data_IF_600228330121
#
_entry.id   IF_600228330121
#
_cell.length_a   1.000
_cell.length_b   1.000
_cell.length_c   1.000
_cell.angle_alpha   90.00
_cell.angle_beta   90.00
_cell.angle_gamma   90.00
#
_symmetry.space_group_name_H-M   'P 1'
#
loop_
_entity.id
_entity.type
_entity.pdbx_description
1 polymer ?
#
# COMPACT_ATOMS: atom_id res chain seq x y z
N UNK A 1 -6.24 21.42 -15.63
CA UNK A 1 -5.47 22.44 -15.84
C UNK A 1 -4.00 21.93 -16.10
N UNK A 2 -3.67 21.70 -17.36
CA UNK A 2 -2.33 21.06 -17.71
C UNK A 2 -1.26 22.17 -17.34
N UNK A 3 -0.08 21.96 -16.37
CA UNK A 3 0.55 23.39 -16.07
C UNK A 3 1.76 23.26 -17.59
N UNK A 4 1.19 23.59 -18.47
CA UNK A 4 2.24 24.46 -19.85
C UNK A 4 2.39 25.29 -18.94
N UNK A 5 3.52 25.82 -18.56
CA UNK A 5 4.26 26.53 -17.87
C UNK A 5 4.30 27.96 -19.06
N UNK A 6 4.47 29.04 -19.24
CA UNK A 6 4.65 29.88 -20.38
C UNK A 6 6.35 29.85 -20.36
N UNK A 7 6.50 29.52 -21.17
CA UNK A 7 7.98 29.97 -22.10
C UNK A 7 9.03 30.55 -20.60
N UNK A 8 8.33 31.86 -20.60
CA UNK A 8 9.17 33.02 -19.98
C UNK A 8 9.40 32.80 -18.45
N UNK A 9 8.79 31.41 -17.41
CA UNK A 9 9.26 31.02 -15.72
C UNK A 9 10.17 30.08 -16.50
N UNK A 10 10.13 29.08 -17.53
CA UNK A 10 11.07 27.79 -17.42
C UNK A 10 12.26 28.13 -17.97
N UNK A 11 12.64 29.32 -18.47
CA UNK A 11 13.77 30.31 -19.07
C UNK A 11 14.46 31.05 -17.79
N UNK A 12 13.41 31.18 -16.49
CA UNK A 12 14.35 32.37 -15.52
C UNK A 12 14.59 30.91 -14.04
N UNK A 13 14.28 29.79 -14.07
CA UNK A 13 14.33 29.30 -13.13
C UNK A 13 15.15 28.31 -13.01
N UNK A 14 15.18 27.47 -14.62
CA UNK A 14 16.67 26.42 -14.77
C UNK A 14 17.80 26.59 -14.24
N UNK A 15 18.36 28.32 -15.14
CA UNK A 15 19.39 28.97 -14.53
C UNK A 15 20.31 28.91 -12.92
N UNK A 16 19.55 29.81 -12.53
CA UNK A 16 19.57 30.03 -11.08
C UNK A 16 19.58 28.33 -10.33
N UNK A 17 18.57 27.28 -10.43
CA UNK A 17 18.90 26.33 -10.01
C UNK A 17 20.08 25.61 -10.18
N UNK A 18 20.17 25.24 -11.36
CA UNK A 18 21.31 24.75 -11.57
C UNK A 18 22.81 25.45 -10.91
N UNK A 19 23.06 26.87 -10.74
CA UNK A 19 24.00 27.57 -10.28
C UNK A 19 23.50 27.09 -8.81
N UNK A 20 22.79 27.43 -7.75
CA UNK A 20 22.11 26.74 -6.62
C UNK A 20 23.31 25.12 -6.35
N UNK A 21 22.96 24.19 -7.82
CA UNK A 21 23.34 22.82 -7.36
C UNK A 21 24.89 22.53 -7.82
N UNK A 22 25.61 23.64 -7.85
CA UNK A 22 26.80 23.32 -9.03
C UNK A 22 27.72 22.20 -8.23
N UNK A 23 27.64 21.88 -6.76
CA UNK A 23 28.74 21.54 -6.14
C UNK A 23 28.11 19.82 -6.51
N UNK A 24 26.63 19.25 -6.74
CA UNK A 24 25.97 18.60 -6.42
C UNK A 24 25.66 18.26 -7.68
N UNK A 25 25.83 18.84 -8.96
CA UNK A 25 25.32 18.46 -10.42
C UNK A 25 26.44 17.02 -10.70
N UNK A 26 27.05 16.73 -10.54
CA UNK A 26 27.96 15.45 -11.19
C UNK A 26 27.90 14.28 -10.25
N UNK A 27 26.78 14.58 -9.46
CA UNK A 27 26.35 13.16 -8.69
C UNK A 27 25.05 12.67 -9.02
N UNK A 28 24.36 13.46 -10.03
CA UNK A 28 23.52 13.15 -10.39
C UNK A 28 23.12 12.28 -11.57
N UNK A 29 22.25 11.77 -11.51
CA UNK A 29 21.67 10.66 -12.89
C UNK A 29 21.59 11.52 -14.10
N UNK A 30 21.32 12.45 -14.10
CA UNK A 30 20.64 13.01 -15.50
C UNK A 30 20.83 14.93 -14.91
N UNK A 31 22.05 15.22 -16.24
CA UNK A 31 21.96 16.87 -16.02
C UNK A 31 21.23 17.79 -16.67
N UNK A 32 20.00 16.75 -17.03
CA UNK A 32 18.93 17.57 -18.28
C UNK A 32 18.09 18.29 -17.63
N UNK A 33 17.69 19.27 -18.60
CA UNK A 33 16.42 20.41 -17.79
C UNK A 33 14.75 19.27 -17.60
N UNK A 34 14.88 18.72 -17.93
CA UNK A 34 14.03 17.32 -17.82
C UNK A 34 13.90 17.06 -16.14
N UNK A 35 15.40 16.20 -15.93
CA UNK A 35 15.54 16.23 -14.59
C UNK A 35 15.19 17.32 -13.71
N UNK A 36 15.71 18.22 -13.58
CA UNK A 36 15.90 19.59 -12.68
C UNK A 36 14.30 19.95 -12.82
N UNK A 37 14.04 19.68 -13.89
CA UNK A 37 12.50 20.37 -13.66
C UNK A 37 11.41 19.63 -12.73
N UNK A 38 11.73 18.33 -12.71
CA UNK A 38 10.86 17.11 -11.60
C UNK A 38 10.86 18.15 -10.41
N UNK A 39 11.75 18.01 -9.84
CA UNK A 39 12.03 18.90 -8.54
C UNK A 39 11.43 20.14 -8.16
N UNK A 40 11.48 20.65 -9.29
CA UNK A 40 11.32 22.28 -9.52
C UNK A 40 9.63 22.13 -9.31
N UNK A 41 8.98 21.49 -10.12
CA UNK A 41 7.49 21.45 -10.26
C UNK A 41 6.68 20.72 -9.13
N UNK A 42 7.30 19.76 -8.62
CA UNK A 42 7.35 18.72 -7.29
C UNK A 42 7.09 19.80 -6.21
N UNK A 43 7.78 20.97 -6.09
CA UNK A 43 7.64 21.75 -5.21
C UNK A 43 7.32 23.62 -5.63
N UNK A 44 6.60 23.33 -6.79
CA UNK A 44 5.63 24.44 -7.14
C UNK A 44 7.05 25.84 -7.88
N UNK A 45 7.75 25.15 -8.00
CA UNK A 45 9.08 26.41 -8.31
C UNK A 45 9.73 27.32 -7.43
N UNK A 46 9.66 26.73 -6.26
CA UNK A 46 10.25 26.77 -4.44
C UNK A 46 11.22 26.57 -4.72
N UNK A 47 12.45 27.65 -4.99
CA UNK A 47 14.17 27.05 -5.15
C UNK A 47 14.42 26.44 -4.24
N UNK A 48 14.17 26.82 -2.77
CA UNK A 48 14.83 26.70 -1.32
C UNK A 48 14.31 25.19 -1.56
N UNK A 49 12.98 24.57 -1.54
CA UNK A 49 12.32 23.17 -0.96
C UNK A 49 12.74 22.39 -2.43
N UNK A 50 12.74 22.89 -3.28
CA UNK A 50 13.27 22.23 -4.60
C UNK A 50 14.89 21.69 -4.63
N UNK A 51 15.73 22.52 -3.91
CA UNK A 51 17.04 22.22 -3.45
C UNK A 51 16.78 21.23 -2.11
N UNK A 52 16.87 21.44 -1.40
CA UNK A 52 16.42 20.60 0.04
C UNK A 52 15.92 19.59 -0.96
N UNK A 53 15.27 19.11 -0.98
CA UNK A 53 14.51 18.15 -1.74
C UNK A 53 15.97 17.25 -2.88
N UNK A 54 15.97 17.46 -3.58
CA UNK A 54 16.79 16.99 -4.50
C UNK A 54 18.44 16.70 -3.65
N UNK A 55 18.95 17.34 -2.46
CA UNK A 55 19.90 17.31 -1.59
C UNK A 55 20.01 15.69 -1.00
N UNK A 56 18.40 15.92 -0.86
CA UNK A 56 18.08 14.70 0.32
C UNK A 56 18.11 13.32 -0.47
N UNK A 57 17.74 13.42 -1.57
CA UNK A 57 17.63 11.99 -2.82
C UNK A 57 19.05 12.10 -3.32
N UNK A 58 20.12 13.25 -3.38
CA UNK A 58 21.50 12.48 -3.51
C UNK A 58 22.13 11.86 -1.91
N UNK A 59 21.44 12.57 -0.86
CA UNK A 59 21.81 11.23 0.00
C UNK A 59 21.64 9.86 0.01
N UNK A 60 20.26 9.88 -0.26
CA UNK A 60 19.59 8.57 -0.15
C UNK A 60 20.06 7.41 -1.40
N UNK A 61 19.97 7.99 -2.33
CA UNK A 61 21.19 7.56 -3.95
C UNK A 61 22.30 6.41 -3.28
N UNK A 62 22.86 7.63 -2.67
CA UNK A 62 24.46 7.25 -1.74
C UNK A 62 24.08 5.76 -0.81
N UNK A 63 23.19 6.22 -0.11
CA UNK A 63 22.97 4.90 1.05
C UNK A 63 22.13 3.92 0.22
N UNK A 64 21.38 3.96 -0.82
CA UNK A 64 20.87 2.74 -1.80
C UNK A 64 22.03 2.33 -2.51
N UNK A 65 22.65 2.61 -2.81
CA UNK A 65 24.09 2.15 -4.15
C UNK A 65 23.41 2.61 -5.23
N UNK A 66 22.67 3.60 -5.47
CA UNK A 66 21.37 3.58 -6.76
C UNK A 66 22.38 3.67 -8.28
N UNK A 67 23.32 3.66 -8.11
CA UNK A 67 24.69 3.81 -9.39
C UNK A 67 24.88 2.39 -10.11
N UNK A 68 24.63 1.12 -8.83
CA UNK A 68 24.89 0.21 -9.12
C UNK A 68 23.76 -0.79 -8.43
N UNK A 69 22.60 -0.37 -8.31
CA UNK A 69 21.43 -1.02 -7.64
C UNK A 69 20.73 -2.16 -8.56
N UNK A 70 20.63 -1.67 -9.96
CA UNK A 70 19.81 -2.94 -10.80
C UNK A 70 20.86 -4.03 -10.81
N UNK A 71 22.49 -4.10 -10.55
CA UNK A 71 23.26 -5.32 -10.09
C UNK A 71 22.87 -5.99 -8.27
N UNK A 72 22.35 -5.34 -8.12
CA UNK A 72 22.04 -5.99 -6.78
C UNK A 72 20.83 -6.92 -6.81
N UNK A 73 21.26 -8.29 -6.17
CA UNK A 73 20.36 -9.04 -6.06
C UNK A 73 19.50 -9.16 -5.31
N UNK A 74 18.11 -8.98 -5.28
CA UNK A 74 17.36 -9.38 -3.89
C UNK A 74 17.06 -10.60 -3.17
N UNK A 75 16.69 -10.77 -1.96
CA UNK A 75 17.21 -11.78 -1.16
C UNK A 75 15.86 -12.87 -2.07
N UNK A 76 16.05 -14.16 -2.35
CA UNK A 76 15.60 -15.43 -3.13
C UNK A 76 13.52 -14.89 -2.75
N UNK A 77 13.42 -14.89 -1.38
CA UNK A 77 11.82 -14.98 -1.45
C UNK A 77 11.23 -13.62 -1.79
N UNK A 78 11.72 -12.85 -1.97
CA UNK A 78 11.59 -11.23 -2.49
C UNK A 78 10.76 -11.60 -3.59
N UNK A 79 12.31 -12.07 -4.26
CA UNK A 79 12.66 -12.44 -5.87
C UNK A 79 11.20 -13.32 -6.31
N UNK A 80 11.06 -14.15 -5.84
CA UNK A 80 9.82 -15.59 -5.55
C UNK A 80 8.42 -14.72 -5.29
N UNK A 81 7.72 -14.56 -4.36
CA UNK A 81 6.92 -13.74 -3.67
C UNK A 81 6.40 -12.50 -3.41
N UNK A 82 7.54 -11.38 -3.77
CA UNK A 82 7.19 -10.22 -3.99
C UNK A 82 6.18 -10.08 -5.30
N UNK A 83 4.70 -9.79 -5.29
CA UNK A 83 4.04 -9.37 -6.38
C UNK A 83 4.77 -8.45 -7.35
N UNK A 84 4.41 -8.26 -8.47
CA UNK A 84 4.28 -7.14 -9.08
C UNK A 84 5.47 -7.31 -10.50
N UNK A 85 5.74 -5.88 -11.22
CA UNK A 85 6.34 -6.26 -12.08
C UNK A 85 6.29 -5.38 -13.64
N UNK A 86 7.50 -4.73 -14.02
CA UNK A 86 7.58 -4.56 -15.20
C UNK A 86 6.65 -4.87 -17.07
N UNK A 87 5.77 -4.55 -17.57
CA UNK A 87 4.88 -5.61 -18.75
C UNK A 87 4.43 -4.44 -19.37
N UNK A 88 5.13 -4.36 -20.98
CA UNK A 88 4.66 -3.47 -22.27
C UNK A 88 4.68 -2.30 -21.91
N UNK A 89 4.32 -1.50 -22.61
CA UNK A 89 4.39 0.46 -22.78
C UNK A 89 2.60 0.97 -23.28
N UNK A 90 2.91 2.16 -22.51
CA UNK A 90 1.17 2.73 -23.26
C UNK A 90 1.24 2.96 -24.85
N UNK A 91 0.35 3.80 -25.13
CA UNK A 91 0.42 3.84 -26.81
C UNK A 91 1.37 4.92 -26.26
N UNK A 92 1.53 5.61 -25.69
CA UNK A 92 3.12 6.78 -25.91
C UNK A 92 3.91 6.26 -25.28
N UNK A 93 4.15 5.36 -25.64
CA UNK A 93 5.42 4.38 -25.09
C UNK A 93 6.07 4.75 -23.44
N UNK A 94 5.48 5.38 -22.62
CA UNK A 94 5.27 5.21 -21.40
C UNK A 94 5.24 3.49 -20.59
N UNK A 95 6.25 3.11 -19.70
CA UNK A 95 6.38 1.82 -19.34
C UNK A 95 5.38 1.92 -18.70
N UNK A 96 4.53 0.69 -18.25
CA UNK A 96 3.70 0.05 -17.66
C UNK A 96 4.51 -1.22 -16.40
N UNK A 97 3.61 -0.26 -15.05
CA UNK A 97 4.27 -1.48 -13.93
C UNK A 97 2.77 -1.97 -13.49
N UNK A 98 2.64 -3.35 -13.03
CA UNK A 98 1.63 -3.89 -12.62
C UNK A 98 1.92 -4.18 -10.81
N UNK A 99 1.67 -4.27 -10.19
CA UNK A 99 1.06 -4.63 -8.78
C UNK A 99 -0.04 -4.77 -8.11
N UNK A 100 0.20 -6.77 -8.03
CA UNK A 100 -1.04 -7.56 -7.29
C UNK A 100 -1.21 -7.92 -5.85
N UNK A 101 -2.31 -7.12 -5.35
CA UNK A 101 -1.97 -7.00 -4.22
C UNK A 101 -2.93 -8.22 -3.53
N UNK A 102 -4.00 -8.71 -3.96
CA UNK A 102 -4.88 -10.05 -3.06
C UNK A 102 -3.58 -11.09 -2.99
N UNK A 103 -2.57 -11.72 -3.68
CA UNK A 103 -2.00 -12.97 -3.13
C UNK A 103 -0.49 -12.46 -2.54
N UNK A 104 -0.41 -11.32 -2.25
CA UNK A 104 0.91 -10.81 -1.48
C UNK A 104 0.63 -11.15 -0.11
N UNK A 105 1.55 -12.13 0.45
CA UNK A 105 1.28 -12.96 2.10
C UNK A 105 2.87 -11.58 2.68
N UNK A 106 2.38 -10.10 2.86
CA UNK A 106 2.83 -9.56 4.20
C UNK A 106 3.30 -9.84 5.02
N UNK A 107 2.86 -10.95 5.77
CA UNK A 107 3.23 -11.04 7.07
C UNK A 107 4.53 -12.42 6.76
N UNK A 108 3.96 -12.60 5.72
CA UNK A 108 5.79 -14.06 5.23
C UNK A 108 6.61 -13.38 4.62
N UNK A 109 6.56 -12.01 3.70
CA UNK A 109 7.26 -11.39 3.41
C UNK A 109 8.43 -10.48 4.81
N UNK A 110 7.55 -9.98 6.05
CA UNK A 110 7.97 -9.48 6.50
C UNK A 110 8.77 -10.35 7.53
N UNK A 111 8.49 -11.42 7.89
CA UNK A 111 9.35 -12.44 8.20
C UNK A 111 10.24 -13.23 7.62
N UNK A 112 10.56 -13.08 6.67
CA UNK A 112 11.58 -13.44 5.73
C UNK A 112 12.90 -12.82 5.11
N UNK A 113 12.04 -11.73 5.14
CA UNK A 113 13.17 -10.13 4.58
C UNK A 113 12.86 -9.47 5.35
N UNK A 114 13.85 -8.05 6.00
CA UNK A 114 13.97 -7.08 6.39
C UNK A 114 13.53 -5.90 5.39
N UNK A 115 12.79 -4.55 6.47
CA UNK A 115 12.22 -3.83 5.49
C UNK A 115 13.43 -2.74 4.81
N UNK A 116 14.46 -2.93 5.00
CA UNK A 116 15.21 -2.23 4.50
C UNK A 116 15.55 -3.10 2.97
N UNK A 117 15.69 -4.34 2.69
CA UNK A 117 15.70 -5.38 1.62
C UNK A 117 14.25 -5.27 0.71
N UNK A 118 12.94 -4.52 1.41
CA UNK A 118 11.89 -4.63 0.88
C UNK A 118 11.90 -2.92 0.01
N UNK A 119 12.77 -2.01 0.47
CA UNK A 119 12.76 -0.65 0.97
C UNK A 119 13.60 -0.66 -0.66
N UNK A 120 14.78 -1.56 -0.66
CA UNK A 120 15.94 -1.46 -1.53
C UNK A 120 15.36 -2.14 -3.09
N UNK A 121 14.67 -3.38 -2.70
CA UNK A 121 13.95 -3.94 -3.56
C UNK A 121 12.66 -2.52 -4.55
N UNK A 122 12.19 -2.01 -4.16
CA UNK A 122 10.95 -1.03 -4.55
C UNK A 122 12.17 -0.05 -5.01
N UNK A 123 13.35 0.54 -4.39
CA UNK A 123 14.03 2.17 -5.17
C UNK A 123 14.22 0.60 -6.16
N UNK A 124 15.37 -0.22 -6.44
CA UNK A 124 15.63 -0.58 -7.60
C UNK A 124 14.27 -0.94 -8.65
N UNK A 125 13.27 -1.40 -8.45
CA UNK A 125 12.21 -1.15 -9.61
C UNK A 125 12.05 -0.10 -9.92
N UNK A 126 12.26 1.11 -9.18
CA UNK A 126 12.36 2.95 -9.81
C UNK A 126 13.21 2.90 -10.91
N UNK A 127 14.17 2.50 -10.38
CA UNK A 127 15.54 2.80 -11.01
C UNK A 127 15.71 2.08 -12.60
N UNK A 128 15.06 0.58 -12.40
CA UNK A 128 14.92 0.15 -13.45
C UNK A 128 13.94 0.53 -14.55
N UNK A 129 12.57 1.33 -13.91
CA UNK A 129 11.78 2.03 -14.77
C UNK A 129 12.42 3.13 -14.90
N UNK A 130 13.60 4.13 -14.62
CA UNK A 130 13.90 5.35 -14.97
C UNK A 130 14.80 5.10 -16.59
N UNK A 131 15.93 3.93 -16.17
CA UNK A 131 16.54 3.47 -17.38
C UNK A 131 15.19 3.04 -17.88
N UNK A 132 14.39 2.10 -18.03
CA UNK A 132 13.26 2.10 -19.51
C UNK A 132 12.88 3.08 -20.07
N UNK A 133 12.73 3.97 -18.97
CA UNK A 133 12.13 5.86 -20.01
C UNK A 133 13.50 6.04 -20.78
N UNK A 134 14.74 6.56 -19.86
CA UNK A 134 15.50 6.68 -21.04
C UNK A 134 15.38 6.10 -22.29
N UNK A 135 15.29 4.17 -22.38
CA UNK A 135 15.85 3.47 -23.70
C UNK A 135 14.30 3.51 -24.24
N UNK A 136 13.51 4.60 -23.96
CA UNK A 136 12.11 4.29 -24.98
C UNK A 136 12.20 5.47 -25.02
N UNK A 137 13.01 6.74 -24.42
CA UNK A 137 13.28 7.86 -25.34
C UNK A 137 14.32 8.24 -26.08
N UNK A 138 15.13 7.23 -26.49
CA UNK A 138 15.98 6.87 -27.36
C UNK A 138 15.50 6.65 -28.58
N UNK A 139 14.51 5.24 -28.55
CA UNK A 139 13.60 4.67 -29.10
C UNK A 139 12.94 5.45 -30.08
N UNK A 140 12.05 6.53 -29.32
CA UNK A 140 10.92 7.23 -29.69
C UNK A 140 11.17 8.54 -30.16
N UNK A 141 12.84 9.29 -30.02
CA UNK A 141 13.13 10.33 -30.61
C UNK A 141 12.61 11.36 -29.51
N UNK A 142 11.83 11.22 -28.47
CA UNK A 142 11.56 12.20 -27.73
C UNK A 142 11.35 11.94 -25.94
N UNK A 143 11.27 12.79 -25.57
CA UNK A 143 11.57 12.32 -23.72
C UNK A 143 10.02 11.50 -23.31
N UNK A 144 10.20 10.44 -22.92
CA UNK A 144 9.88 9.23 -21.95
C UNK A 144 10.33 9.72 -20.52
N UNK A 145 9.31 10.23 -19.35
CA UNK A 145 10.13 10.09 -18.26
C UNK A 145 8.78 9.83 -16.89
N UNK A 146 7.77 9.34 -17.38
CA UNK A 146 6.64 9.24 -16.58
C UNK A 146 6.10 7.66 -16.74
N UNK A 147 6.19 6.82 -15.86
CA UNK A 147 5.45 5.43 -15.81
C UNK A 147 3.93 5.13 -15.49
N UNK A 148 3.05 4.26 -16.18
CA UNK A 148 1.86 4.00 -15.85
C UNK A 148 1.31 2.77 -15.36
N UNK A 149 1.30 3.17 -13.74
CA UNK A 149 0.75 1.82 -12.81
C UNK A 149 -0.55 0.97 -13.07
N UNK A 150 -0.81 -0.22 -13.18
CA UNK A 150 -1.71 -0.89 -12.95
C UNK A 150 -2.17 -1.56 -11.64
N UNK A 151 -2.57 -1.53 -10.38
CA UNK A 151 -2.87 -1.83 -9.18
C UNK A 151 -4.19 -2.98 -9.05
N UNK A 152 -3.50 -4.16 -9.14
CA UNK A 152 -4.81 -5.12 -9.37
C UNK A 152 -5.25 -5.08 -7.72
N UNK A 153 -5.99 -4.61 -7.18
CA UNK A 153 -6.61 -4.86 -6.04
C UNK A 153 -7.89 -6.22 -5.72
N UNK A 154 -7.94 -7.16 -6.64
CA UNK A 154 -8.77 -8.50 -6.15
C UNK A 154 -8.15 -9.14 -5.06
N UNK A 155 -8.69 -9.67 -4.44
CA UNK A 155 -8.59 -10.11 -3.24
C UNK A 155 -7.70 -9.11 -1.95
N UNK A 156 -7.78 -8.01 -1.92
CA UNK A 156 -7.63 -7.02 -1.43
C UNK A 156 -8.19 -7.03 0.12
N UNK A 157 -8.17 -7.29 1.05
CA UNK A 157 -8.86 -7.54 2.23
C UNK A 157 -8.14 -7.70 3.66
N UNK A 158 -8.59 -8.05 5.01
CA UNK A 158 -8.34 -7.83 6.25
C UNK A 158 -6.54 -8.16 6.73
N UNK A 159 -6.12 -9.24 6.12
CA UNK A 159 -4.63 -9.45 6.08
C UNK A 159 -3.90 -8.29 5.56
N UNK A 160 -4.21 -7.78 4.65
CA UNK A 160 -3.11 -6.55 4.03
C UNK A 160 -3.53 -5.19 5.10
N UNK A 161 -4.20 -4.85 6.12
CA UNK A 161 -4.63 -4.44 6.99
C UNK A 161 -3.44 -4.81 8.54
N UNK A 162 -2.93 -5.61 7.99
CA UNK A 162 -1.71 -5.93 9.38
C UNK A 162 -0.94 -4.43 9.45
N UNK A 163 -0.71 -4.02 10.62
CA UNK A 163 -0.18 -2.74 11.08
C UNK A 163 1.51 -2.79 10.96
N UNK A 164 1.87 -3.69 10.68
CA UNK A 164 3.79 -3.74 10.27
C UNK A 164 4.13 -3.73 8.41
N UNK A 165 2.92 -4.46 7.62
CA UNK A 165 2.49 -4.59 6.80
C UNK A 165 2.29 -3.00 5.99
N UNK A 166 1.03 -2.15 6.59
CA UNK A 166 0.64 -0.96 6.51
C UNK A 166 1.78 0.18 6.58
N UNK A 167 2.19 0.12 7.61
CA UNK A 167 3.37 1.32 7.99
C UNK A 167 4.65 0.93 7.04
N UNK A 168 5.42 -0.54 6.61
CA UNK A 168 6.43 -0.74 5.58
C UNK A 168 5.69 -0.18 4.18
N UNK A 169 4.52 -0.12 3.58
CA UNK A 169 4.44 0.17 2.73
C UNK A 169 3.74 1.52 2.54
N UNK A 170 3.56 2.17 3.75
CA UNK A 170 3.72 3.28 3.94
C UNK A 170 5.19 4.30 3.42
N UNK A 171 6.44 3.31 4.08
CA UNK A 171 7.56 4.11 3.85
C UNK A 171 7.89 3.92 2.64
N UNK A 172 7.34 2.67 1.70
CA UNK A 172 7.71 2.45 0.38
C UNK A 172 6.86 3.49 -0.43
N UNK A 173 5.76 4.01 -0.42
CA UNK A 173 5.21 5.50 -0.92
C UNK A 173 5.94 6.52 -0.41
N UNK A 174 6.28 7.10 1.02
CA UNK A 174 6.90 8.04 1.18
C UNK A 174 8.32 8.39 0.07
N UNK A 175 9.25 6.75 0.18
CA UNK A 175 10.29 6.85 -0.12
C UNK A 175 10.53 7.06 -1.98
N UNK A 176 9.17 6.57 -2.38
CA UNK A 176 8.77 6.75 -4.09
C UNK A 176 8.72 8.26 -3.98
N UNK A 177 7.33 9.18 -3.14
CA UNK A 177 7.17 10.53 -3.54
C UNK A 177 8.46 11.13 -3.49
N UNK A 178 9.40 11.26 -2.57
CA UNK A 178 10.62 11.89 -1.73
C UNK A 178 11.39 11.69 -2.94
N UNK A 179 11.72 10.90 -3.75
CA UNK A 179 13.12 10.31 -4.43
C UNK A 179 12.50 10.22 -6.67
N UNK A 180 11.26 10.22 -6.77
CA UNK A 180 11.07 10.15 -8.16
C UNK A 180 9.52 10.89 -8.07
N UNK A 181 9.87 12.18 -7.87
CA UNK A 181 8.69 13.30 -8.13
C UNK A 181 8.32 13.48 -9.37
N UNK A 182 7.13 13.42 -10.05
CA UNK A 182 6.18 13.72 -11.07
C UNK A 182 6.86 12.60 -12.09
N UNK A 183 7.27 11.60 -11.61
CA UNK A 183 7.53 9.96 -11.97
C UNK A 183 6.25 9.14 -12.20
N UNK A 184 4.94 9.24 -12.00
CA UNK A 184 3.81 9.10 -12.09
C UNK A 184 2.75 9.47 -13.72
N UNK A 185 2.44 9.14 -14.76
CA UNK A 185 1.45 9.02 -15.53
C UNK A 185 0.18 9.18 -14.67
N UNK A 186 -0.11 8.00 -14.70
CA UNK A 186 -1.51 7.34 -13.82
C UNK A 186 -1.61 6.14 -13.24
N UNK A 187 -2.61 6.31 -11.55
CA UNK A 187 -2.10 4.58 -11.74
C UNK A 187 -4.19 4.77 -11.46
N UNK A 188 -4.02 3.26 -12.18
CA UNK A 188 -5.46 2.50 -12.08
C UNK A 188 -5.23 1.37 -11.46
N UNK A 189 -6.29 1.95 -10.60
CA UNK A 189 -6.90 0.52 -9.45
C UNK A 189 -8.08 0.00 -9.97
N UNK A 190 -8.17 -1.39 -10.43
CA UNK A 190 -8.58 -2.71 -11.25
C UNK A 190 -9.19 -3.40 -9.84
N UNK A 191 -10.45 -3.87 -9.73
CA UNK A 191 -11.53 -5.35 -9.23
C UNK A 191 -11.23 -4.45 -7.83
N UNK A 192 -11.58 -3.37 -7.60
CA UNK A 192 -11.14 -2.99 -6.08
C UNK A 192 -12.36 -3.40 -5.27
N UNK A 193 -12.03 -3.98 -3.94
CA UNK A 193 -13.36 -4.44 -3.63
C UNK A 193 -13.73 -3.63 -2.13
N UNK A 194 -15.03 -3.79 -1.40
CA UNK A 194 -15.62 -3.00 -0.43
C UNK A 194 -14.77 -2.63 0.66
N UNK A 195 -13.65 -2.95 0.90
CA UNK A 195 -12.54 -2.77 1.68
C UNK A 195 -11.44 -1.09 1.29
N UNK A 196 -11.82 -1.21 0.07
CA UNK A 196 -10.57 -0.12 -0.85
C UNK A 196 -10.07 0.96 0.42
N UNK A 197 -11.83 1.39 0.29
CA UNK A 197 -11.86 2.80 0.82
C UNK A 197 -11.06 3.11 2.21
N UNK A 198 -11.06 1.86 3.14
CA UNK A 198 -10.45 1.90 4.43
C UNK A 198 -9.14 1.65 4.28
N UNK A 199 -8.73 0.48 3.29
CA UNK A 199 -6.92 0.32 2.67
C UNK A 199 -6.29 1.72 2.18
N UNK A 200 -7.15 2.39 1.83
CA UNK A 200 -6.91 3.55 0.74
C UNK A 200 -6.64 4.63 1.92
N UNK A 201 -7.15 5.04 2.96
CA UNK A 201 -7.72 5.69 3.88
C UNK A 201 -6.05 5.91 4.54
N UNK A 202 -5.35 4.62 4.85
CA UNK A 202 -3.90 4.24 5.71
C UNK A 202 -3.05 4.56 4.69
N UNK A 203 -3.36 4.70 3.55
CA UNK A 203 -1.65 4.81 2.84
C UNK A 203 -2.21 6.73 2.27
N UNK A 204 -3.40 6.97 1.85
CA UNK A 204 -3.45 8.45 1.30
C UNK A 204 -2.49 9.41 1.94
N UNK A 205 -2.50 9.16 2.87
CA UNK A 205 -1.56 10.68 3.44
C UNK A 205 -0.05 10.17 3.15
N UNK A 206 0.49 9.18 3.09
CA UNK A 206 1.94 9.30 2.34
C UNK A 206 1.69 9.74 0.76
N UNK A 207 0.81 9.73 0.02
CA UNK A 207 0.82 10.30 -1.34
C UNK A 207 0.35 11.71 -1.59
N UNK A 208 1.48 12.61 -2.38
CA UNK A 208 0.94 13.79 -2.54
C UNK A 208 -0.25 14.48 -3.09
N UNK A 209 -0.51 15.24 -3.56
CA UNK A 209 -1.53 15.70 -3.87
C UNK A 209 -1.89 15.63 -5.63
N UNK A 210 -0.77 15.68 -6.20
CA UNK A 210 -0.33 15.45 -7.56
C UNK A 210 -0.22 13.64 -7.85
N UNK A 211 0.15 12.61 -6.67
CA UNK A 211 -0.31 11.60 -7.23
C UNK A 211 -1.89 10.75 -7.20
N UNK A 212 -2.25 11.65 -5.88
CA UNK A 212 -3.41 11.30 -5.61
C UNK A 212 -4.78 11.86 -6.33
N UNK A 213 -4.22 12.75 -7.65
CA UNK A 213 -4.78 13.15 -8.46
C UNK A 213 -4.89 12.49 -9.82
N UNK A 214 -4.05 11.49 -9.66
CA UNK A 214 -3.60 10.57 -10.73
C UNK A 214 -4.25 9.28 -10.64
N UNK A 215 -4.44 9.18 -9.34
CA UNK A 215 -5.29 7.31 -9.27
C UNK A 215 -6.74 7.48 -9.43
N UNK A 216 -6.65 6.66 -10.09
CA UNK A 216 -8.15 6.39 -10.95
C UNK A 216 -8.71 5.07 -10.96
N UNK A 217 -10.06 4.53 -9.67
CA UNK A 217 -10.50 3.71 -9.53
C UNK A 217 -11.39 3.30 -10.70
N UNK A 218 -11.38 2.22 -11.51
CA UNK A 218 -11.96 1.76 -12.49
C UNK A 218 -13.71 0.64 -12.13
N UNK A 219 -14.43 0.78 -12.93
CA UNK A 219 -15.43 -0.12 -12.45
C UNK A 219 -15.54 -0.98 -13.34
N UNK A 220 -16.62 -1.83 -13.56
CA UNK A 220 -16.46 -3.45 -14.18
C UNK A 220 -15.89 -3.17 -15.89
N UNK A 221 -16.13 -2.26 -16.25
CA UNK A 221 -15.60 -2.25 -17.62
C UNK A 221 -13.78 -1.14 -17.94
N UNK A 222 -13.21 -2.09 -16.99
CA UNK A 222 -11.78 -1.68 -16.15
C UNK A 222 -11.03 -2.15 -17.35
N UNK A 223 -11.65 -3.49 -18.29
CA UNK A 223 -10.45 -4.02 -19.26
C UNK A 223 -10.63 -3.00 -20.29
N UNK A 224 -11.76 -2.68 -20.76
CA UNK A 224 -11.99 -1.76 -22.08
C UNK A 224 -11.31 -0.57 -21.82
N UNK A 225 -11.05 0.49 -20.38
CA UNK A 225 -10.81 1.35 -20.66
C UNK A 225 -9.13 1.16 -20.21
N UNK A 226 -8.35 -0.39 -19.43
CA UNK A 226 -7.45 0.08 -20.39
C UNK A 226 -6.66 0.22 -21.65
N UNK A 227 -7.54 -0.46 -22.72
CA UNK A 227 -7.48 -0.68 -23.80
C UNK A 227 -7.21 0.83 -24.27
N UNK A 228 -7.99 1.92 -24.34
CA UNK A 228 -8.45 3.18 -24.49
C UNK A 228 -6.54 3.79 -24.43
N UNK A 229 -5.74 3.34 -23.50
CA UNK A 229 -4.88 3.95 -22.94
C UNK A 229 -3.05 3.21 -23.46
N UNK A 230 -3.51 2.20 -23.32
CA UNK A 230 -2.53 0.91 -23.85
C UNK A 230 -2.92 -0.08 -25.08
N UNK A 231 -2.26 -0.13 -25.93
CA UNK A 231 -2.43 -1.20 -27.09
C UNK A 231 -2.77 -2.76 -26.36
N UNK A 232 -3.64 -3.28 -27.18
CA UNK A 232 -3.85 -4.46 -26.83
C UNK A 232 -2.93 -5.82 -26.73
N UNK A 233 -1.66 -5.62 -27.18
CA UNK A 233 -0.31 -5.69 -27.61
C UNK A 233 0.63 -6.10 -26.83
N UNK A 234 0.53 -4.94 -25.69
CA UNK A 234 1.03 -4.89 -24.82
C UNK A 234 0.16 -4.81 -23.44
N UNK A 235 -1.24 -5.32 -23.49
CA UNK A 235 -1.47 -5.49 -21.69
C UNK A 235 -1.55 -7.22 -22.27
N UNK A 236 -1.03 -7.66 -20.54
CA UNK A 236 -1.08 -9.31 -21.00
C UNK A 236 -2.69 -9.76 -21.07
N UNK A 237 -3.22 -10.91 -21.93
CA UNK A 237 -4.59 -11.41 -21.64
C UNK A 237 -5.44 -11.34 -20.40
N UNK A 238 -4.53 -12.03 -19.27
CA UNK A 238 -5.30 -11.51 -18.26
C UNK A 238 -5.67 -10.00 -17.65
N UNK A 239 -5.10 -8.95 -17.89
CA UNK A 239 -6.16 -7.78 -18.04
C UNK A 239 -6.46 -7.49 -18.99
N UNK A 240 -7.10 -8.15 -20.26
CA UNK A 240 -7.68 -7.90 -21.27
C UNK A 240 -6.94 -7.16 -22.96
N UNK A 241 -5.73 -7.70 -23.05
CA UNK A 241 -5.18 -8.18 -23.85
C UNK A 241 -4.79 -8.95 -24.77
N UNK A 242 -3.81 -9.11 -25.38
CA UNK A 242 -3.56 -9.92 -26.16
C UNK A 242 -2.27 -10.65 -25.88
N UNK A 243 -1.20 -9.89 -24.85
CA UNK A 243 -0.40 -10.13 -24.56
C UNK A 243 0.16 -11.64 -23.66
N UNK A 244 0.45 -12.69 -24.14
CA UNK A 244 1.20 -13.96 -23.41
C UNK A 244 2.87 -13.77 -22.93
N UNK A 245 3.13 -14.99 -22.53
CA UNK A 245 4.64 -15.54 -22.59
C UNK A 245 4.95 -16.48 -23.88
N UNK A 246 6.46 -16.58 -23.91
CA UNK A 246 6.75 -17.08 -25.12
C UNK A 246 5.79 -18.67 -25.27
N UNK A 247 5.51 -19.15 -24.38
CA UNK A 247 4.60 -20.40 -23.90
C UNK A 247 2.88 -20.45 -24.30
N UNK A 248 2.63 -19.02 -24.15
CA UNK A 248 1.33 -19.22 -24.67
C UNK A 248 0.72 -18.62 -23.19
N UNK A 249 1.34 -18.40 -21.94
CA UNK A 249 0.51 -18.47 -20.46
C UNK A 249 -0.03 -16.42 -20.58
N UNK A 250 -1.08 -16.51 -20.30
CA UNK A 250 -2.30 -15.13 -20.17
C UNK A 250 -1.67 -14.22 -19.00
N UNK A 251 -0.74 -14.91 -18.29
CA UNK A 251 -0.77 -13.87 -17.25
C UNK A 251 0.48 -13.27 -17.43
N UNK A 252 1.61 -13.89 -18.35
CA UNK A 252 2.70 -13.01 -18.46
C UNK A 252 4.05 -13.49 -17.44
N UNK A 253 4.09 -14.05 -16.50
CA UNK A 253 4.42 -14.69 -15.43
C UNK A 253 6.51 -14.55 -15.53
N UNK A 254 6.84 -14.41 -16.84
CA UNK A 254 8.23 -14.07 -17.43
C UNK A 254 8.61 -12.32 -16.50
N UNK A 255 7.20 -11.72 -16.66
CA UNK A 255 7.76 -10.24 -16.56
C UNK A 255 6.52 -10.07 -15.18
N UNK A 256 5.31 -10.34 -14.59
CA UNK A 256 4.93 -10.05 -13.43
C UNK A 256 4.75 -11.33 -12.54
N UNK A 257 5.19 -10.77 -11.60
CA UNK A 257 5.49 -11.99 -10.51
C UNK A 257 3.83 -11.67 -9.88
N UNK A 258 3.09 -13.04 -8.84
CA UNK A 258 2.12 -13.13 -8.80
C UNK A 258 1.64 -13.52 -7.31
N UNK A 259 2.86 -13.07 -6.38
CA UNK A 259 3.35 -13.43 -5.11
C UNK A 259 2.55 -14.92 -5.10
N UNK A 260 1.99 -14.89 -3.67
CA UNK A 260 1.76 -15.88 -3.14
C UNK A 260 2.04 -16.41 -1.88
N UNK A 261 1.52 -17.37 -1.21
CA UNK A 261 1.79 -17.85 0.19
C UNK A 261 3.84 -17.95 0.70
N UNK A 262 4.03 -17.39 1.55
CA UNK A 262 5.67 -17.77 1.82
C UNK A 262 5.44 -18.57 2.33
N UNK A 263 6.53 -19.60 2.08
CA UNK A 263 6.82 -21.07 2.90
C UNK A 263 7.58 -20.23 4.11
N UNK A 264 7.24 -21.15 4.99
CA UNK A 264 8.29 -21.30 6.61
C UNK A 264 9.65 -21.23 6.50
N UNK A 265 10.07 -22.35 6.06
CA UNK A 265 11.35 -22.61 5.41
C UNK A 265 12.48 -21.06 5.52
N UNK A 266 11.49 -19.89 4.81
CA UNK A 266 12.32 -18.49 4.47
C UNK A 266 12.10 -17.95 5.70
N UNK A 267 11.30 -18.51 6.66
CA UNK A 267 11.02 -17.24 7.57
C UNK A 267 12.39 -17.02 9.28
N UNK A 268 12.43 -16.17 9.27
CA UNK A 268 14.14 -15.69 9.77
C UNK A 268 13.89 -15.34 10.94
N UNK A 269 12.02 -15.20 11.39
CA UNK A 269 11.46 -14.37 12.37
C UNK A 269 10.31 -15.14 12.47
N UNK A 270 9.70 -15.01 13.84
CA UNK A 270 7.83 -15.47 14.12
C UNK A 270 7.42 -14.51 14.53
N UNK A 271 8.38 -13.06 15.04
CA UNK A 271 7.59 -11.50 15.82
C UNK A 271 8.45 -10.81 14.65
N UNK A 272 7.71 -9.63 15.15
CA UNK A 272 7.81 -8.32 14.80
C UNK A 272 8.34 -7.56 15.97
N UNK A 273 9.07 -6.36 16.36
CA UNK A 273 8.89 -5.73 17.31
C UNK A 273 7.90 -4.53 17.05
N UNK A 274 7.03 -5.08 18.63
CA UNK A 274 5.66 -3.97 18.02
C UNK A 274 5.56 -3.05 19.69
N UNK A 275 5.72 -1.95 19.46
CA UNK A 275 5.01 -0.81 20.87
C UNK A 275 3.77 -1.19 20.35
N UNK A 276 2.97 -0.68 22.14
CA UNK A 276 1.55 -1.14 22.32
C UNK A 276 1.27 0.52 22.96
N UNK A 277 0.17 0.53 22.63
CA UNK A 277 -0.55 1.81 23.60
C UNK A 277 -1.17 2.29 24.68
N UNK A 278 -1.49 0.75 25.18
CA UNK A 278 -1.78 0.85 26.52
C UNK A 278 -1.02 -0.72 27.03
N UNK A 279 -1.45 -0.72 28.32
CA UNK A 279 -0.67 -1.54 29.39
C UNK A 279 -1.87 -1.88 30.75
N UNK A 280 -1.83 -2.97 30.81
CA UNK A 280 -3.48 -3.03 32.09
C UNK A 280 -2.99 -4.38 32.68
N UNK A 281 -3.64 -4.48 34.19
CA UNK A 281 -3.75 -6.05 34.90
C UNK A 281 -5.05 -6.14 34.82
N UNK A 282 -5.23 -7.67 34.25
CA UNK A 282 -6.27 -8.05 34.50
C UNK A 282 -6.36 -8.96 35.45
N UNK A 283 -6.70 -8.81 36.43
CA UNK A 283 -6.54 -9.42 38.14
C UNK A 283 -7.75 -10.48 37.54
N UNK A 284 -7.23 -12.06 38.86
CA UNK A 284 -7.57 -13.32 38.87
C UNK A 284 -8.87 -12.61 38.61
N UNK A 285 -10.13 -13.80 38.07
CA UNK A 285 -11.31 -14.33 38.12
C UNK A 285 -11.77 -12.84 37.42
N UNK A 286 -11.77 -11.69 36.66
CA UNK A 286 -11.47 -10.32 36.46
C UNK A 286 -11.51 -10.52 34.49
N UNK A 287 -12.33 -9.21 34.00
CA UNK A 287 -12.23 -8.89 32.83
C UNK A 287 -11.47 -7.72 32.44
N UNK A 288 -11.09 -7.40 31.71
CA UNK A 288 -10.64 -5.89 31.21
C UNK A 288 -11.44 -5.41 29.62
N UNK A 289 -11.75 -4.47 29.74
CA UNK A 289 -12.90 -4.60 28.35
C UNK A 289 -12.90 -2.29 28.33
N UNK A 290 -12.54 -2.79 26.69
CA UNK A 290 -12.16 -1.31 26.14
C UNK A 290 -13.49 -1.50 25.04
N UNK A 291 -14.14 0.18 24.55
CA UNK A 291 -15.43 0.12 24.30
C UNK A 291 -15.03 1.21 23.39
N UNK A 292 -15.72 0.78 21.80
CA UNK A 292 -15.38 1.77 20.42
C UNK A 292 -17.10 1.85 20.19
N UNK A 293 -17.72 2.93 19.99
CA UNK A 293 -18.78 3.80 19.28
C UNK A 293 -18.66 3.66 18.02
N UNK A 294 -19.22 2.87 16.89
CA UNK A 294 -19.13 2.91 15.87
C UNK A 294 -20.69 3.43 14.93
N UNK A 295 -20.29 5.04 14.75
CA UNK A 295 -21.74 5.04 13.76
C UNK A 295 -21.93 5.23 12.66
N UNK A 296 -21.29 4.20 12.08
CA UNK A 296 -21.13 4.31 10.46
C UNK A 296 -20.65 3.18 10.07
N UNK A 297 -21.15 2.05 9.49
CA UNK A 297 -20.75 0.71 8.95
C UNK A 297 -19.91 0.75 8.11
N UNK A 298 -19.01 -0.05 7.98
CA UNK A 298 -18.12 -0.28 6.87
C UNK A 298 -16.59 -0.11 7.48
N UNK A 299 -16.12 0.49 8.89
CA UNK A 299 -14.84 0.89 9.29
C UNK A 299 -14.55 -0.59 9.77
N UNK A 300 -13.40 -0.54 10.26
CA UNK A 300 -12.36 -1.99 10.41
C UNK A 300 -11.82 -1.81 11.84
N UNK A 301 -12.01 -2.47 12.79
CA UNK A 301 -11.31 -2.63 14.30
C UNK A 301 -9.96 -3.31 13.81
N UNK A 302 -8.60 -2.95 14.41
CA UNK A 302 -8.14 -3.53 14.37
C UNK A 302 -7.33 -3.89 15.64
N UNK A 303 -6.62 -4.85 15.98
CA UNK A 303 -5.97 -5.25 17.48
C UNK A 303 -4.80 -5.71 17.27
N UNK A 304 -4.00 -5.44 18.25
CA UNK A 304 -2.59 -6.58 18.92
C UNK A 304 -2.41 -6.69 20.22
N UNK A 305 -2.19 -7.53 20.53
CA UNK A 305 -1.86 -7.03 22.34
C UNK A 305 -0.93 -9.05 22.26
N UNK A 306 -0.29 -8.50 23.78
CA UNK A 306 0.14 -9.56 24.29
C UNK A 306 0.51 -9.59 25.57
N UNK A 307 0.51 -10.99 25.98
CA UNK A 307 0.48 -10.80 27.46
C UNK A 307 1.82 -11.16 28.18
N UNK A 308 2.09 -10.64 29.36
CA UNK A 308 2.86 -11.55 30.10
C UNK A 308 2.97 -12.96 30.96
N UNK A 309 3.75 -14.11 30.57
CA UNK A 309 4.09 -15.34 31.52
C UNK A 309 2.89 -16.03 31.16
N UNK A 310 2.01 -15.81 30.74
CA UNK A 310 0.56 -16.76 30.59
C UNK A 310 -0.61 -16.31 29.47
N UNK A 311 -1.28 -17.25 28.98
CA UNK A 311 -2.20 -16.81 28.07
C UNK A 311 -3.10 -15.77 28.33
N UNK A 312 -4.56 -15.36 27.54
CA UNK A 312 -5.39 -14.42 27.99
C UNK A 312 -6.18 -14.53 27.21
N UNK A 313 -7.69 -14.49 28.03
CA UNK A 313 -8.98 -14.55 26.77
C UNK A 313 -9.29 -13.60 26.16
N UNK A 314 -9.62 -13.17 24.65
CA UNK A 314 -9.90 -12.26 24.49
C UNK A 314 -11.06 -12.56 23.07
N UNK A 315 -11.92 -11.65 23.14
CA UNK A 315 -13.37 -11.78 22.04
C UNK A 315 -13.47 -10.14 22.14
N UNK A 316 -14.47 -10.15 20.79
CA UNK A 316 -15.10 -8.99 20.38
C UNK A 316 -16.25 -9.26 20.48
N UNK A 317 -17.64 -8.22 21.24
CA UNK A 317 -18.90 -8.35 21.39
C UNK A 317 -19.50 -7.11 20.99
N UNK A 318 -20.71 -7.23 20.41
CA UNK A 318 -21.61 -5.71 20.32
C UNK A 318 -22.80 -5.53 21.46
N UNK A 319 -22.72 -4.43 22.05
CA UNK A 319 -23.66 -4.16 23.27
C UNK A 319 -24.81 -4.34 22.74
N UNK A 320 -26.09 -5.05 23.60
CA UNK A 320 -27.74 -5.17 22.92
C UNK A 320 -28.40 -4.12 24.14
N UNK A 321 -27.77 -3.17 24.65
CA UNK A 321 -27.84 -2.30 25.20
C UNK A 321 -27.25 -0.96 25.39
N UNK A 322 -27.60 0.32 25.29
CA UNK A 322 -27.30 1.41 25.98
C UNK A 322 -26.64 1.96 27.23
N UNK A 323 -25.23 2.35 27.65
CA UNK A 323 -24.67 2.83 29.13
C UNK A 323 -24.16 1.47 29.52
N UNK A 324 -24.86 0.66 30.49
CA UNK A 324 -24.30 -0.35 31.27
C UNK A 324 -22.86 -0.88 30.73
N UNK A 325 -21.99 -0.78 31.77
CA UNK A 325 -21.33 -2.39 31.52
C UNK A 325 -22.42 -3.52 31.39
N UNK A 326 -22.35 -4.38 30.06
CA UNK A 326 -22.80 -5.54 29.86
C UNK A 326 -21.89 -6.93 30.51
N UNK A 327 -22.16 -8.01 30.72
CA UNK A 327 -21.75 -9.19 31.12
C UNK A 327 -21.67 -9.86 29.38
N UNK A 328 -20.45 -10.21 29.56
CA UNK A 328 -19.91 -10.94 27.89
C UNK A 328 -21.78 -11.92 27.62
N UNK A 329 -22.54 -12.24 28.29
CA UNK A 329 -23.65 -13.38 28.25
C UNK A 329 -24.62 -12.71 27.38
N UNK A 330 -24.71 -10.99 27.90
CA UNK A 330 -25.50 -10.32 27.60
C UNK A 330 -25.75 -9.50 25.95
N UNK A 331 -24.22 -10.00 25.51
CA UNK A 331 -23.74 -8.78 24.11
C UNK A 331 -23.86 -10.07 23.46
N UNK A 332 -23.86 -8.96 21.91
CA UNK A 332 -23.70 -10.59 20.45
C UNK A 332 -22.19 -10.10 20.83
N UNK A 333 -22.00 -11.45 20.99
CA UNK A 333 -20.73 -11.76 20.38
C UNK A 333 -20.20 -12.48 18.96
N UNK A 334 -19.25 -11.34 18.64
CA UNK A 334 -19.09 -11.04 16.61
C UNK A 334 -17.69 -11.34 16.63
N UNK A 335 -16.26 -11.51 17.59
CA UNK A 335 -15.73 -12.35 17.80
C UNK A 335 -15.29 -12.99 18.89
N UNK A 336 -15.39 -14.67 18.58
CA UNK A 336 -15.34 -15.57 20.03
C UNK A 336 -14.30 -15.57 20.81
N UNK A 337 -14.63 -15.75 21.67
CA UNK A 337 -13.97 -15.43 23.06
C UNK A 337 -12.59 -17.14 23.24
N UNK A 338 -11.44 -16.50 22.80
CA UNK A 338 -10.70 -17.90 22.82
C UNK A 338 -9.54 -17.47 23.90
N UNK A 339 -8.87 -18.26 23.92
CA UNK A 339 -7.95 -18.29 25.01
C UNK A 339 -6.09 -18.27 24.46
N UNK A 340 -5.78 -16.95 23.93
CA UNK A 340 -4.63 -16.75 22.91
C UNK A 340 -3.12 -17.12 24.33
N UNK A 341 -2.32 -18.11 23.37
CA UNK A 341 -0.93 -17.92 23.74
C UNK A 341 -0.14 -16.68 23.68
N UNK A 342 -0.50 -15.16 23.88
CA UNK A 342 -0.17 -14.04 23.36
C UNK A 342 0.91 -13.89 24.17
N UNK A 343 2.00 -14.42 25.59
CA UNK A 343 3.03 -14.53 25.86
C UNK A 343 4.53 -14.98 24.99
N UNK A 344 4.02 -16.02 23.78
CA UNK A 344 4.93 -16.77 23.42
C UNK A 344 4.91 -15.67 22.09
N UNK A 345 4.22 -15.05 21.01
CA UNK A 345 4.06 -14.17 19.68
C UNK A 345 2.57 -13.73 20.04
N UNK A 346 3.27 -11.98 19.79
CA UNK A 346 1.67 -11.09 19.55
C UNK A 346 0.61 -11.70 19.04
N UNK A 347 -0.54 -11.46 19.43
CA UNK A 347 -2.12 -11.65 18.73
C UNK A 347 -2.02 -10.47 18.08
N UNK A 348 -2.49 -10.98 16.37
CA UNK A 348 -3.28 -9.67 15.89
C UNK A 348 -4.20 -10.11 14.94
N UNK A 349 -5.48 -9.07 14.96
CA UNK A 349 -6.59 -9.10 14.65
C UNK A 349 -7.63 -8.19 13.70
N UNK A 350 -8.25 -8.02 13.22
CA UNK A 350 -9.57 -7.16 12.87
C UNK A 350 -10.60 -7.55 12.21
N UNK A 351 -11.36 -6.90 12.26
CA UNK A 351 -13.02 -7.15 12.33
C UNK A 351 -13.47 -5.87 11.58
N UNK A 352 -14.32 -6.20 10.30
CA UNK A 352 -15.16 -5.29 9.63
C UNK A 352 -16.39 -5.16 10.24
N UNK A 353 -16.55 -3.75 10.40
CA UNK A 353 -18.04 -3.17 11.60
C UNK A 353 -19.10 -3.45 10.58
N UNK A 354 -19.93 -4.09 10.30
CA UNK A 354 -20.82 -4.36 9.30
C UNK A 354 -21.98 -3.71 9.77
N UNK A 355 -22.54 -3.02 11.30
CA UNK A 355 -23.24 -2.98 12.11
C UNK A 355 -22.82 -1.66 12.89
N UNK A 356 -23.75 -0.40 12.46
CA UNK A 356 -23.84 0.81 14.03
C UNK A 356 -23.61 -0.11 15.51
N UNK A 357 -22.79 0.91 16.68
CA UNK A 357 -23.06 0.42 17.56
C UNK A 357 -22.18 0.83 18.65
N UNK A 358 -21.80 -0.17 19.92
CA UNK A 358 -20.82 -0.30 20.55
C UNK A 358 -20.25 -1.29 20.87
N UNK A 359 -18.85 -1.12 19.74
CA UNK A 359 -17.69 -2.54 19.93
C UNK A 359 -17.52 -3.04 21.30
N UNK A 360 -17.20 -3.89 21.98
CA UNK A 360 -16.69 -4.22 23.32
C UNK A 360 -15.41 -5.07 22.95
N UNK A 361 -14.03 -5.01 22.98
CA UNK A 361 -12.83 -5.44 23.00
C UNK A 361 -12.31 -6.35 24.48
N UNK A 362 -12.54 -7.50 24.56
CA UNK A 362 -12.67 -7.91 26.13
C UNK A 362 -11.36 -8.50 25.93
N UNK A 363 -11.01 -8.69 27.46
CA UNK A 363 -9.52 -9.26 27.50
C UNK A 363 -9.94 -9.73 29.07
N UNK A 364 -10.16 -11.34 28.95
CA UNK A 364 -10.50 -12.34 30.02
C UNK A 364 -9.79 -12.78 30.57
N UNK A 365 -9.83 -13.05 32.11
CA UNK A 365 -8.72 -13.28 33.19
C UNK A 365 -9.79 -14.05 34.06
N UNK A 366 -10.73 -14.69 33.61
CA UNK A 366 -11.95 -15.46 34.63
C UNK A 366 -11.85 -16.94 35.24
N UNK A 367 -10.94 -17.33 34.01
CA UNK A 367 -10.36 -18.52 34.36
C UNK A 367 -9.50 -18.89 35.44
N UNK A 368 -8.77 -17.65 35.53
CA UNK A 368 -7.13 -18.00 36.27
C UNK A 368 -7.60 -18.05 37.62
N UNK A 369 -7.21 -19.09 38.33
CA UNK A 369 -7.32 -18.91 40.10
C UNK A 369 -6.30 -18.27 40.90
N UNK A 370 -5.31 -18.21 39.95
CA UNK A 370 -4.24 -18.06 41.01
C UNK A 370 -3.57 -16.54 40.11
N UNK A 371 -3.13 -16.33 39.20
CA UNK A 371 -2.14 -15.07 38.44
C UNK A 371 -3.26 -14.17 37.59
N UNK A 372 -3.05 -12.45 38.28
CA UNK A 372 -3.29 -11.57 37.59
C UNK A 372 -2.54 -11.83 35.94
N UNK A 373 -3.04 -11.00 35.09
CA UNK A 373 -2.60 -10.90 33.91
C UNK A 373 -1.95 -9.38 33.32
N UNK A 374 -0.89 -8.89 32.83
CA UNK A 374 -0.77 -8.03 32.39
C UNK A 374 -0.41 -8.19 31.24
N UNK A 375 -1.35 -7.70 30.24
CA UNK A 375 -1.92 -7.03 28.78
C UNK A 375 -1.12 -5.91 28.36
N UNK A 376 -0.68 -6.21 27.40
CA UNK A 376 -0.06 -4.61 25.97
C UNK A 376 -0.94 -4.70 25.06
N UNK A 377 -1.44 -3.69 24.70
CA UNK A 377 -2.61 -3.59 23.78
C UNK A 377 -2.69 -2.32 23.16
N UNK A 378 -2.75 -2.48 21.52
CA UNK A 378 -3.21 -1.29 20.67
C UNK A 378 -4.29 -1.79 20.00
N UNK A 379 -5.42 -0.90 19.56
CA UNK A 379 -6.72 -0.87 19.12
C UNK A 379 -7.48 0.49 18.46
N UNK A 380 -7.05 -0.06 17.23
CA UNK A 380 -7.47 1.16 16.44
C UNK A 380 -8.99 1.04 15.49
N UNK A 381 -9.31 2.08 15.19
CA UNK A 381 -10.90 1.81 14.28
C UNK A 381 -10.17 3.02 13.36
N UNK A 382 -10.13 2.09 11.86
CA UNK A 382 -9.56 2.10 10.41
C UNK A 382 -11.20 2.80 9.67
N UNK A 383 -11.05 4.08 9.23
CA UNK A 383 -12.01 4.83 9.00
C UNK A 383 -12.17 4.44 7.31
N UNK A 384 -13.38 4.43 6.67
CA UNK A 384 -13.08 4.44 5.07
C UNK A 384 -12.73 5.79 4.41
N UNK A 385 -11.81 5.84 3.46
CA UNK A 385 -12.38 7.07 2.98
C UNK A 385 -13.20 7.53 1.92
N UNK A 386 -14.07 8.63 2.49
CA UNK A 386 -15.32 8.94 1.80
C UNK A 386 -15.33 8.93 0.33
N UNK A 387 -14.53 9.84 0.02
CA UNK A 387 -14.67 10.34 -1.35
C UNK A 387 -14.12 8.73 -2.35
N UNK A 388 -13.42 8.16 -2.28
CA UNK A 388 -13.59 6.32 -2.68
C UNK A 388 -14.43 5.77 -2.56
N UNK A 389 -14.86 5.69 -1.09
CA UNK A 389 -16.12 4.91 -0.96
C UNK A 389 -17.32 5.28 -1.97
N UNK A 390 -17.60 6.56 -2.16
CA UNK A 390 -18.48 7.11 -2.80
C UNK A 390 -18.80 6.76 -4.66
N UNK A 391 -17.29 6.87 -4.50
CA UNK A 391 -17.04 6.41 -6.25
C UNK A 391 -16.94 5.10 -6.29
N UNK A 392 -16.84 3.71 -5.32
CA UNK A 392 -16.62 2.71 -5.45
C UNK A 392 -18.35 2.00 -5.27
N UNK A 393 -19.22 3.33 -4.45
CA UNK A 393 -20.43 2.64 -4.87
C UNK A 393 -21.30 3.25 -5.52
N UNK A 394 -20.83 4.22 -6.90
CA UNK A 394 -21.19 4.69 -7.92
C UNK A 394 -20.98 3.92 -8.93
N UNK A 395 -19.62 3.02 -8.82
CA UNK A 395 -19.48 2.06 -9.88
C UNK A 395 -20.27 1.14 -9.65
N UNK A 396 -20.75 0.17 -8.60
CA UNK A 396 -21.41 -0.65 -7.71
C UNK A 396 -22.89 -0.67 -8.64
N UNK A 397 -23.75 0.65 -8.42
CA UNK A 397 -24.77 0.75 -8.52
C UNK A 397 -24.62 0.94 -10.23
N UNK A 398 -24.19 1.41 -10.93
CA UNK A 398 -23.96 1.43 -12.27
C UNK A 398 -24.04 -0.36 -12.50
N UNK A 399 -23.49 -1.39 -12.18
CA UNK A 399 -23.34 -2.73 -12.55
C UNK A 399 -25.05 -3.16 -12.17
N UNK A 400 -25.01 -3.06 -10.90
CA UNK A 400 -26.61 -3.30 -10.77
C UNK A 400 -27.51 -3.14 -11.70
N UNK A 401 -27.98 -1.66 -12.16
CA UNK A 401 -28.51 -1.26 -13.25
C UNK A 401 -28.26 -2.22 -14.73
N UNK A 402 -26.99 -2.08 -15.21
CA UNK A 402 -26.93 -2.78 -16.39
C UNK A 402 -27.52 -4.77 -16.14
N UNK A 403 -27.17 -4.70 -14.69
CA UNK A 403 -27.47 -6.42 -14.77
C UNK A 403 -29.27 -6.60 -15.01
N UNK A 404 -29.85 -5.67 -14.58
CA UNK A 404 -31.41 -5.20 -14.42
C UNK A 404 -31.82 -4.54 -15.88
N UNK A 405 -31.35 -4.28 -16.95
CA UNK A 405 -31.81 -4.17 -17.80
C UNK A 405 -31.26 -5.29 -18.96
N UNK A 406 -30.65 -6.14 -18.46
CA UNK A 406 -30.24 -7.45 -19.12
C UNK A 406 -30.58 -8.66 -18.33
N UNK A 407 -32.05 -8.63 -17.85
CA UNK A 407 -32.66 -9.57 -16.92
C UNK A 407 -33.89 -10.19 -18.05
N UNK A 408 -34.29 -11.24 -18.71
CA UNK A 408 -35.02 -11.42 -19.66
C UNK A 408 -36.73 -10.77 -19.58
#
# INVERSE_FOLDING_TARGET
MSGGLGTDRLSLFSPQFRENLKDVLPSLPSQDDYFLLKWLRARCFDLPKSEAMLRKHIEVRKHMDADNILEWEPPEVIRKYMSGGMCGYDREGCPIWYDIIGPLDSKGLLFSASKQDLLKNKFRDCEMLRRECEKQSQKLGRKIEVVLMVYDCEGLGLKHLWKPAVDTYGELLSMFEENYPESLKRLFIVKAPKIFPVAYNLIKHFLSEDTRKKVVVLGSNWKEVLQKYIDPEQIPVEYGGTLTDPDGNPKCPSKINYGGDVPQKYYVRDQLTQQYEHTVVVNRGSSHQVEYEILFPGCVLRWQFKSEGADVGFGVYLKTKIGERQRAGDMTEVYPNQRYNSHMVPEDGSLTCSAPGIYVLRFDNTYSYIHAKKVSYTVEVLLPDKTSEEQIQKLGDKMSEVALTNSP
#
